data_IF_908658149934
#
_entry.id   IF_908658149934
#
_cell.length_a   1.000
_cell.length_b   1.000
_cell.length_c   1.000
_cell.angle_alpha   90.00
_cell.angle_beta   90.00
_cell.angle_gamma   90.00
#
_symmetry.space_group_name_H-M   'P 1'
#
loop_
_entity.id
_entity.type
_entity.pdbx_description
1 polymer ?
#
# COMPACT_ATOMS: atom_id res chain seq x y z
N UNK A 1 -3.56 6.39 -11.26
CA UNK A 1 -2.35 5.15 -11.60
C UNK A 1 -1.95 4.59 -10.63
N UNK A 2 -1.62 2.95 -10.90
CA UNK A 2 -1.77 2.00 -9.95
C UNK A 2 -0.64 2.19 -9.15
N UNK A 3 -0.18 1.81 -8.12
CA UNK A 3 0.50 1.27 -7.41
C UNK A 3 1.05 0.45 -6.56
N UNK A 4 1.69 -0.14 -6.48
CA UNK A 4 1.99 -1.63 -5.91
C UNK A 4 2.60 -1.28 -4.31
N UNK A 5 1.93 -1.57 -3.23
CA UNK A 5 2.48 -0.95 -1.90
C UNK A 5 2.77 -2.43 -1.23
N UNK A 6 4.06 -2.54 -0.28
CA UNK A 6 4.37 -3.61 0.16
C UNK A 6 4.20 -3.45 1.34
N UNK A 7 3.28 -4.08 2.23
CA UNK A 7 2.82 -4.35 3.51
C UNK A 7 2.87 -5.35 4.47
N UNK A 8 3.11 -4.96 5.58
CA UNK A 8 3.43 -6.06 6.71
C UNK A 8 2.06 -5.74 7.53
N UNK A 9 1.14 -6.85 7.64
CA UNK A 9 -0.12 -6.91 8.85
C UNK A 9 -0.33 -8.19 9.27
N UNK A 10 -0.07 -7.85 10.84
CA UNK A 10 -0.44 -9.07 11.72
C UNK A 10 1.01 -10.17 11.43
N UNK A 11 2.53 -9.95 11.24
CA UNK A 11 3.50 -10.67 10.55
C UNK A 11 3.69 -11.26 9.62
N UNK A 12 2.98 -10.97 8.72
CA UNK A 12 2.75 -11.06 7.00
C UNK A 12 2.92 -10.15 5.87
N UNK A 13 4.04 -10.39 5.43
CA UNK A 13 4.43 -9.44 4.22
C UNK A 13 3.30 -9.82 3.04
N UNK A 14 2.62 -8.70 2.10
CA UNK A 14 1.71 -8.89 1.21
C UNK A 14 2.28 -7.60 0.57
N UNK A 15 2.34 -7.79 -0.84
CA UNK A 15 1.60 -6.67 -2.10
C UNK A 15 0.01 -6.53 -1.75
N UNK A 16 0.13 -5.04 -1.80
CA UNK A 16 -1.69 -4.43 -2.38
C UNK A 16 -1.51 -3.46 -3.39
N UNK A 17 -2.51 -3.50 -4.51
CA UNK A 17 -2.21 -2.97 -5.73
C UNK A 17 -3.92 -1.68 -5.42
N UNK A 18 -2.74 -0.54 -5.35
CA UNK A 18 -3.57 0.17 -5.31
C UNK A 18 -4.03 1.28 -6.31
N UNK A 19 -5.03 2.18 -6.59
CA UNK A 19 -5.56 3.32 -7.27
C UNK A 19 -5.17 4.47 -6.73
N UNK A 20 -4.24 5.12 -7.16
CA UNK A 20 -3.97 6.63 -6.23
C UNK A 20 -3.33 7.59 -7.57
N UNK A 21 -3.25 8.71 -7.17
CA UNK A 21 -2.77 9.81 -7.89
C UNK A 21 -1.20 9.99 -7.49
N UNK A 22 -0.71 9.73 -6.07
CA UNK A 22 0.38 9.62 -5.87
C UNK A 22 1.02 8.68 -4.87
N UNK A 23 2.45 8.54 -4.44
CA UNK A 23 2.49 7.37 -3.06
C UNK A 23 1.50 7.83 -1.43
N UNK A 24 1.38 9.13 -1.49
CA UNK A 24 0.93 9.08 -0.66
C UNK A 24 0.00 8.74 -0.25
N UNK A 25 -1.31 9.14 -1.10
CA UNK A 25 -2.14 8.18 -1.10
C UNK A 25 -2.15 7.21 -0.98
N UNK A 26 -1.75 6.49 -1.98
CA UNK A 26 -1.79 4.85 -1.74
C UNK A 26 -1.42 4.45 -0.50
N UNK A 27 -0.73 4.95 0.01
CA UNK A 27 -0.34 4.43 1.62
C UNK A 27 -1.45 5.15 2.42
N UNK A 28 -2.23 6.18 2.30
CA UNK A 28 -3.66 6.31 2.86
C UNK A 28 -4.46 5.16 2.97
N UNK A 29 -4.88 4.74 1.19
CA UNK A 29 -5.88 4.28 0.88
C UNK A 29 -5.80 2.54 1.50
N UNK A 30 -4.48 2.38 1.86
CA UNK A 30 -3.92 1.23 1.91
C UNK A 30 -4.35 1.06 3.87
N UNK A 31 -3.79 2.05 4.52
CA UNK A 31 -4.10 2.06 6.08
C UNK A 31 -6.05 2.20 6.22
N UNK A 32 -6.33 2.73 5.37
CA UNK A 32 -7.47 2.84 5.09
C UNK A 32 -8.81 1.50 5.06
N UNK A 33 -7.70 0.37 4.17
CA UNK A 33 -8.16 -0.50 4.21
C UNK A 33 -7.57 -1.39 4.97
N UNK A 34 -7.02 -1.94 5.96
CA UNK A 34 -6.12 -2.71 6.52
C UNK A 34 -6.56 -2.62 8.04
N UNK A 35 -6.30 -1.20 8.22
CA UNK A 35 -6.40 -0.10 9.16
C UNK A 35 -4.87 0.30 9.66
N UNK A 36 -5.04 0.88 11.19
CA UNK A 36 -3.96 1.25 11.96
C UNK A 36 -2.48 0.54 12.12
N UNK A 37 -2.82 -1.18 12.11
CA UNK A 37 -1.91 -2.18 12.48
C UNK A 37 -1.09 -2.74 11.34
N UNK A 38 -1.58 -1.77 10.16
CA UNK A 38 -0.62 -2.26 8.42
C UNK A 38 0.44 -1.08 8.73
N UNK A 39 1.39 -1.71 8.27
CA UNK A 39 2.72 -1.28 8.16
C UNK A 39 3.41 -1.39 7.00
N UNK A 40 3.05 0.02 6.31
CA UNK A 40 3.80 0.26 4.87
C UNK A 40 5.07 0.39 4.87
N UNK A 41 5.79 -0.80 4.12
CA UNK A 41 7.22 -1.00 3.95
C UNK A 41 7.91 -0.26 2.86
N UNK A 42 7.10 -0.26 1.80
CA UNK A 42 7.68 0.28 0.33
C UNK A 42 6.48 0.32 -0.50
N UNK A 43 6.17 1.72 -1.49
CA UNK A 43 5.85 1.85 -2.21
C UNK A 43 6.33 2.15 -3.44
N UNK A 44 5.62 1.62 -4.50
CA UNK A 44 5.98 2.29 -6.28
C UNK A 44 5.05 1.84 -7.41
N UNK A 45 5.46 2.56 -8.03
CA UNK A 45 4.05 2.90 -9.21
C UNK A 45 4.50 1.08 -9.68
N UNK A 46 3.40 0.99 -9.98
CA UNK A 46 3.22 -0.61 -9.99
C UNK A 46 2.62 -0.67 -11.50
N UNK A 47 2.27 0.26 -12.50
CA UNK A 47 1.89 0.13 -13.39
C UNK A 47 3.06 0.60 -14.63
N UNK A 48 2.56 -0.50 -16.00
CA UNK A 48 3.76 -0.49 -16.81
C UNK A 48 3.79 0.70 -17.66
#
# INVERSE_FOLDING_TARGET
MKYAVKIRFQGHISWVEVDANNGAQAKELVRQQFGQEVDVIYCKVGEK
#
